data_IF_481905120373
#
_entry.id   IF_481905120373
#
_cell.length_a   1.000
_cell.length_b   1.000
_cell.length_c   1.000
_cell.angle_alpha   90.00
_cell.angle_beta   90.00
_cell.angle_gamma   90.00
#
_symmetry.space_group_name_H-M   'P 1'
#
loop_
_entity.id
_entity.type
_entity.pdbx_description
1 polymer ?
#
# COMPACT_ATOMS: atom_id res chain seq x y z
N UNK A 1 -18.78 18.29 -8.54
CA UNK A 1 -18.97 18.64 -6.51
C UNK A 1 -17.75 19.18 -6.07
N UNK A 2 -17.39 20.78 -6.64
CA UNK A 2 -15.90 20.84 -5.92
C UNK A 2 -15.37 20.79 -4.37
N UNK A 3 -16.21 20.19 -3.69
CA UNK A 3 -16.33 19.97 -2.36
C UNK A 3 -15.37 18.57 -1.95
N UNK A 4 -15.65 17.79 -2.93
CA UNK A 4 -15.44 16.28 -2.82
C UNK A 4 -14.26 16.19 -3.70
N UNK A 5 -13.01 15.83 -3.41
CA UNK A 5 -11.93 15.00 -3.84
C UNK A 5 -11.62 13.56 -3.59
N UNK A 6 -11.21 13.04 -4.99
CA UNK A 6 -11.57 11.64 -4.72
C UNK A 6 -9.96 10.99 -5.35
N UNK A 7 -9.06 10.14 -4.33
CA UNK A 7 -7.74 10.13 -5.01
C UNK A 7 -7.70 8.95 -4.94
N UNK A 8 -6.97 8.01 -5.81
CA UNK A 8 -6.66 6.82 -6.53
C UNK A 8 -5.43 6.49 -6.53
N UNK A 9 -4.84 5.81 -6.22
CA UNK A 9 -3.25 5.53 -6.15
C UNK A 9 -2.65 3.98 -6.00
N UNK A 10 -2.22 3.98 -7.07
CA UNK A 10 -1.65 2.47 -7.10
C UNK A 10 0.18 2.17 -7.05
N UNK A 11 0.46 1.20 -5.88
CA UNK A 11 1.99 1.20 -5.66
C UNK A 11 2.12 -0.19 -6.36
N UNK A 12 3.49 -0.39 -7.19
CA UNK A 12 4.37 -1.60 -7.31
C UNK A 12 5.97 -1.85 -7.01
N UNK A 13 6.05 -2.26 -6.04
CA UNK A 13 7.77 -3.00 -5.80
C UNK A 13 7.59 -4.31 -5.54
N UNK A 14 8.94 -3.98 -6.61
CA UNK A 14 9.90 -5.30 -7.18
C UNK A 14 10.92 -5.28 -6.45
N UNK A 15 11.65 -6.08 -5.86
CA UNK A 15 12.97 -6.58 -5.41
C UNK A 15 13.60 -7.80 -6.35
N UNK A 16 14.41 -7.55 -7.53
CA UNK A 16 14.74 -8.58 -8.56
C UNK A 16 16.33 -8.49 -8.29
N UNK A 17 17.27 -8.39 -7.45
CA UNK A 17 18.57 -8.37 -6.96
C UNK A 17 18.99 -9.36 -6.83
N UNK A 18 19.09 -10.47 -6.82
CA UNK A 18 20.09 -11.50 -7.03
C UNK A 18 21.29 -11.98 -7.82
N UNK A 19 22.49 -12.28 -7.55
CA UNK A 19 23.26 -12.80 -7.98
C UNK A 19 23.59 -14.37 -7.51
N UNK A 20 23.46 -15.34 -8.53
CA UNK A 20 23.23 -16.89 -8.03
C UNK A 20 24.93 -17.28 -7.77
N UNK A 21 24.57 -17.37 -6.43
CA UNK A 21 26.02 -17.78 -5.62
C UNK A 21 25.75 -18.91 -4.69
N UNK A 22 24.75 -20.07 -5.53
CA UNK A 22 23.89 -21.14 -5.06
C UNK A 22 25.22 -22.03 -5.01
N UNK A 23 26.30 -22.41 -5.41
CA UNK A 23 27.58 -22.71 -5.17
C UNK A 23 28.18 -22.65 -3.51
N UNK A 24 28.32 -21.65 -2.90
CA UNK A 24 29.13 -21.15 -1.87
C UNK A 24 28.50 -20.71 -0.62
N UNK A 25 26.86 -20.06 -0.71
CA UNK A 25 26.77 -19.40 1.00
C UNK A 25 24.76 -19.94 0.32
N UNK A 26 24.24 -19.47 1.84
CA UNK A 26 22.96 -19.38 2.04
C UNK A 26 22.18 -18.53 1.36
N UNK A 27 21.14 -19.26 0.38
CA UNK A 27 20.57 -17.78 -0.10
C UNK A 27 19.11 -17.34 0.97
N UNK A 28 19.90 -16.56 0.99
CA UNK A 28 18.35 -15.47 1.73
C UNK A 28 17.79 -14.37 0.55
N UNK A 29 17.86 -14.72 -0.38
CA UNK A 29 17.21 -13.93 -1.20
C UNK A 29 15.32 -14.47 -1.36
N UNK A 30 14.69 -13.86 -1.05
CA UNK A 30 13.37 -13.85 -0.81
C UNK A 30 13.42 -12.27 -2.04
N UNK A 31 13.29 -12.45 -2.70
CA UNK A 31 12.97 -11.58 -4.27
C UNK A 31 10.88 -11.33 -3.73
N UNK A 32 10.71 -10.26 -3.79
CA UNK A 32 9.81 -9.75 -3.02
C UNK A 32 8.57 -8.51 -3.76
N UNK A 33 7.81 -8.71 -3.96
CA UNK A 33 6.32 -8.45 -5.04
C UNK A 33 5.60 -8.10 -3.85
N UNK A 34 5.32 -6.31 -4.07
CA UNK A 34 3.55 -5.66 -3.21
C UNK A 34 3.43 -5.05 -3.94
N UNK A 35 1.55 -5.04 -4.11
CA UNK A 35 1.01 -4.42 -4.61
C UNK A 35 0.34 -4.00 -3.48
N UNK A 36 0.49 -2.59 -4.16
CA UNK A 36 -0.73 -1.51 -2.79
C UNK A 36 -1.81 -0.49 -4.06
N UNK A 37 -3.07 -0.56 -3.40
CA UNK A 37 -3.83 0.06 -3.80
C UNK A 37 -4.81 1.09 -2.81
N UNK A 38 -4.84 2.16 -3.04
CA UNK A 38 -5.46 2.85 -2.30
C UNK A 38 -6.32 4.32 -2.53
N UNK A 39 -7.55 4.19 -2.19
CA UNK A 39 -8.44 5.19 -2.31
C UNK A 39 -8.21 6.10 -1.26
N UNK A 40 -8.35 7.27 -1.38
CA UNK A 40 -8.32 8.87 -0.81
C UNK A 40 -9.64 9.29 -1.14
N UNK A 41 -10.91 9.70 -0.54
CA UNK A 41 -12.07 10.59 -0.26
C UNK A 41 -11.56 11.42 0.54
N UNK A 42 -11.94 12.63 0.31
CA UNK A 42 -11.66 13.96 0.80
C UNK A 42 -13.20 14.79 1.31
N UNK A 43 -13.35 14.88 1.94
CA UNK A 43 -14.59 15.79 1.58
C UNK A 43 -14.72 17.10 2.30
N UNK A 44 -14.97 18.33 2.34
CA UNK A 44 -15.11 19.75 2.97
C UNK A 44 -16.80 19.71 3.11
N UNK A 45 -17.03 19.48 4.61
CA UNK A 45 -18.38 19.60 5.12
C UNK A 45 -18.94 20.69 5.21
N UNK A 46 -17.74 21.62 5.54
CA UNK A 46 -18.30 22.86 5.92
C UNK A 46 -17.24 24.06 5.63
N UNK A 47 -16.86 25.82 5.83
CA UNK A 47 -15.78 26.02 5.53
C UNK A 47 -14.71 25.51 6.39
N UNK A 48 -14.87 25.29 8.10
CA UNK A 48 -13.94 25.17 8.97
C UNK A 48 -13.70 23.89 9.00
N UNK A 49 -14.68 22.69 8.80
CA UNK A 49 -14.55 20.97 8.61
C UNK A 49 -14.29 20.56 7.17
N UNK A 50 -13.04 19.73 7.64
CA UNK A 50 -12.85 19.01 6.25
C UNK A 50 -12.49 17.07 6.82
N UNK A 51 -13.37 16.65 6.24
CA UNK A 51 -13.00 15.18 6.72
C UNK A 51 -12.44 14.31 5.07
N UNK A 52 -11.65 13.43 5.65
CA UNK A 52 -10.95 12.45 5.03
C UNK A 52 -11.29 10.92 5.42
N UNK A 53 -11.43 10.15 4.33
CA UNK A 53 -11.36 9.06 4.28
C UNK A 53 -10.13 8.00 3.33
N UNK A 54 -9.25 7.26 3.83
CA UNK A 54 -8.69 6.12 3.15
C UNK A 54 -9.00 4.99 3.41
N UNK A 55 -8.49 4.37 2.55
CA UNK A 55 -8.52 2.62 2.33
C UNK A 55 -7.66 2.36 1.44
N UNK A 56 -6.65 1.78 2.48
CA UNK A 56 -5.46 0.78 1.91
C UNK A 56 -5.53 -0.67 1.56
N UNK A 57 -5.34 -1.16 0.26
CA UNK A 57 -5.38 -2.62 0.29
C UNK A 57 -3.52 -3.16 -0.16
N UNK A 58 -2.85 -3.79 0.76
CA UNK A 58 -1.49 -4.18 0.12
C UNK A 58 -1.85 -5.64 0.46
N UNK A 59 -0.95 -6.01 -1.01
CA UNK A 59 -0.74 -7.71 -0.88
C UNK A 59 0.25 -7.84 -1.30
N UNK A 60 1.05 -8.84 -0.06
CA UNK A 60 2.69 -8.96 -0.48
C UNK A 60 2.66 -10.83 -1.07
N UNK A 61 3.59 -10.77 -2.25
CA UNK A 61 3.42 -12.09 -2.48
C UNK A 61 5.31 -12.38 -2.89
N UNK A 62 5.53 -13.31 -2.29
CA UNK A 62 7.13 -13.87 -1.84
C UNK A 62 7.47 -14.94 -3.33
N UNK A 63 7.83 -14.88 -4.23
CA UNK A 63 8.25 -15.79 -5.04
C UNK A 63 8.69 -16.95 -5.11
N UNK A 64 9.48 -16.68 -4.24
CA UNK A 64 10.76 -17.40 -3.27
C UNK A 64 11.14 -18.88 -2.33
N UNK A 65 9.49 -19.00 -1.94
CA UNK A 65 8.87 -19.63 -0.76
C UNK A 65 7.95 -20.30 -0.79
N UNK A 66 7.14 -21.26 -2.03
CA UNK A 66 6.08 -21.53 -2.19
C UNK A 66 4.69 -21.05 -1.06
N UNK A 67 4.13 -20.43 -1.19
CA UNK A 67 2.90 -19.82 -1.07
C UNK A 67 2.81 -19.91 0.44
N UNK A 68 3.98 -19.76 1.44
CA UNK A 68 3.79 -19.51 2.84
C UNK A 68 3.80 -18.41 3.86
N UNK A 69 4.01 -17.20 3.04
CA UNK A 69 3.77 -15.83 3.37
C UNK A 69 3.05 -14.83 2.88
N UNK A 70 2.09 -15.30 2.07
CA UNK A 70 1.18 -14.54 1.27
C UNK A 70 0.18 -13.56 2.55
N UNK A 71 0.54 -12.18 2.79
CA UNK A 71 -0.13 -11.11 3.91
C UNK A 71 -1.17 -10.04 2.97
N UNK A 72 -2.21 -9.96 3.13
CA UNK A 72 -3.09 -9.29 2.83
C UNK A 72 -3.47 -8.16 3.95
N UNK A 73 -2.90 -6.70 3.57
CA UNK A 73 -3.05 -5.53 4.47
C UNK A 73 -4.43 -5.11 3.87
N UNK A 74 -5.76 -4.83 5.01
CA UNK A 74 -6.24 -3.75 4.73
C UNK A 74 -6.57 -2.45 5.95
N UNK A 75 -6.30 -1.51 5.19
CA UNK A 75 -6.09 -0.26 6.16
C UNK A 75 -7.02 0.63 5.62
N UNK A 76 -7.59 0.53 6.81
CA UNK A 76 -8.38 1.79 6.90
C UNK A 76 -8.66 2.98 7.81
N UNK A 77 -8.65 4.47 7.55
CA UNK A 77 -7.66 5.35 7.87
C UNK A 77 -9.16 6.42 8.08
N UNK A 78 -9.54 7.20 9.15
CA UNK A 78 -10.15 8.57 8.83
C UNK A 78 -9.43 9.70 9.45
N UNK A 79 -9.87 10.66 8.99
CA UNK A 79 -9.51 12.27 9.61
C UNK A 79 -10.14 13.20 9.63
N UNK A 80 -10.71 13.85 10.50
CA UNK A 80 -10.75 15.66 10.55
C UNK A 80 -10.31 16.45 11.01
N UNK A 81 -10.08 17.58 10.09
CA UNK A 81 -9.53 18.65 10.27
C UNK A 81 -10.58 20.04 10.42
N UNK A 82 -10.40 20.46 11.25
CA UNK A 82 -11.16 21.92 11.76
C UNK A 82 -9.83 23.11 11.22
N UNK A 83 -10.03 23.98 11.06
CA UNK A 83 -9.31 25.17 10.85
C UNK A 83 -10.42 26.36 11.43
N UNK A 84 -9.85 27.34 12.24
CA UNK A 84 -10.66 28.13 12.72
C UNK A 84 -10.35 29.64 12.06
#
# INVERSE_FOLDING_TARGET
DDKTDLNLGYTYYRADNYTDNSTIGVPYGSGAEEHGATATLTRRINKNLRASLRYGYYTYSDESFGTSRDYDAHVVYTSLQYRF
#
